data_IF_698674160340
#
_entry.id   IF_698674160340
#
_cell.length_a   1.000
_cell.length_b   1.000
_cell.length_c   1.000
_cell.angle_alpha   90.00
_cell.angle_beta   90.00
_cell.angle_gamma   90.00
#
_symmetry.space_group_name_H-M   'P 1'
#
loop_
_entity.id
_entity.type
_entity.pdbx_description
1 polymer ?
#
# COMPACT_ATOMS: atom_id res chain seq x y z
N UNK A 1 -19.73 18.10 -10.20
CA UNK A 1 -20.33 16.97 -9.69
C UNK A 1 -21.12 16.13 -10.57
N UNK A 2 -20.29 14.60 -10.69
CA UNK A 2 -20.81 13.61 -11.31
C UNK A 2 -22.29 13.43 -10.17
N UNK A 3 -23.41 13.92 -11.29
CA UNK A 3 -24.74 13.25 -10.63
C UNK A 3 -24.70 11.91 -10.63
N UNK A 4 -24.28 11.01 -10.03
CA UNK A 4 -24.33 9.93 -9.32
C UNK A 4 -25.81 9.28 -9.62
N UNK A 5 -26.54 7.99 -10.33
CA UNK A 5 -27.14 7.68 -10.62
C UNK A 5 -27.55 6.39 -9.47
N UNK A 6 -28.87 6.50 -8.76
CA UNK A 6 -29.07 5.72 -7.61
C UNK A 6 -28.39 4.42 -7.71
N UNK A 7 -28.97 3.83 -9.14
CA UNK A 7 -27.62 2.44 -9.06
C UNK A 7 -26.50 2.47 -9.21
N UNK A 8 -25.67 3.31 -8.96
CA UNK A 8 -24.25 3.40 -9.18
C UNK A 8 -23.76 3.62 -7.48
N UNK A 9 -24.71 4.48 -6.52
CA UNK A 9 -24.73 4.18 -5.19
C UNK A 9 -24.98 2.97 -4.48
N UNK A 10 -26.56 1.98 -5.12
CA UNK A 10 -26.11 0.88 -4.59
C UNK A 10 -25.71 -0.17 -4.41
N UNK A 11 -24.79 0.02 -5.62
CA UNK A 11 -23.34 -0.94 -6.21
C UNK A 11 -22.25 -0.65 -5.30
N UNK A 12 -21.88 1.04 -5.11
CA UNK A 12 -20.64 1.07 -4.09
C UNK A 12 -21.32 0.57 -2.95
N UNK A 13 -22.42 1.08 -2.44
CA UNK A 13 -22.57 0.37 -0.87
C UNK A 13 -22.41 -0.82 -0.46
N UNK A 14 -23.09 -1.62 -1.81
CA UNK A 14 -22.81 -2.88 -1.71
C UNK A 14 -21.33 -3.82 -1.49
N UNK A 15 -20.38 -2.89 -2.68
CA UNK A 15 -18.92 -3.24 -2.68
C UNK A 15 -18.63 -3.21 -1.29
N UNK A 16 -18.72 -1.82 -0.82
CA UNK A 16 -18.20 -1.70 0.87
C UNK A 16 -19.01 -1.94 1.97
N UNK A 17 -20.27 -3.16 1.66
CA UNK A 17 -20.52 -3.69 2.38
C UNK A 17 -19.70 -5.00 2.58
N UNK A 18 -19.90 -5.38 1.44
CA UNK A 18 -19.21 -7.03 1.19
C UNK A 18 -17.64 -6.79 2.00
N UNK A 19 -16.85 -5.43 1.77
CA UNK A 19 -15.86 -5.45 2.12
C UNK A 19 -15.68 -5.21 3.87
N UNK A 20 -16.26 -4.81 4.45
CA UNK A 20 -16.70 -4.85 5.83
C UNK A 20 -17.20 -6.17 6.59
N UNK A 21 -17.84 -7.31 5.55
CA UNK A 21 -17.90 -8.21 6.17
C UNK A 21 -16.36 -9.30 6.03
N UNK A 22 -15.58 -9.13 5.24
CA UNK A 22 -14.30 -9.32 5.25
C UNK A 22 -13.24 -8.64 5.83
N UNK A 23 -13.38 -7.97 6.61
CA UNK A 23 -13.13 -6.89 7.28
C UNK A 23 -12.90 -7.51 8.55
N UNK A 24 -14.26 -7.74 9.03
CA UNK A 24 -14.93 -8.33 10.04
C UNK A 24 -15.12 -9.94 10.33
N UNK A 25 -14.71 -10.79 9.27
CA UNK A 25 -14.75 -12.02 9.13
C UNK A 25 -13.83 -12.68 10.57
N UNK A 26 -13.41 -11.63 11.20
CA UNK A 26 -12.68 -13.05 12.26
C UNK A 26 -13.45 -12.94 13.44
N UNK A 27 -14.65 -11.85 13.44
CA UNK A 27 -15.65 -11.95 14.51
C UNK A 27 -16.20 -13.04 14.71
N UNK A 28 -16.58 -13.56 13.02
CA UNK A 28 -17.20 -15.24 13.50
C UNK A 28 -16.22 -16.74 14.01
N UNK A 29 -15.22 -15.99 14.56
CA UNK A 29 -14.20 -16.74 15.32
C UNK A 29 -13.91 -18.42 14.17
N UNK A 30 -14.49 -18.09 12.73
CA UNK A 30 -13.72 -19.73 12.12
C UNK A 30 -12.52 -18.80 11.79
N UNK A 31 -11.74 -19.97 12.00
CA UNK A 31 -10.02 -19.74 11.81
C UNK A 31 -9.46 -20.15 10.54
N UNK A 32 -9.84 -20.04 9.63
CA UNK A 32 -10.17 -19.49 8.24
C UNK A 32 -8.98 -18.58 7.67
N UNK A 33 -8.42 -18.97 6.56
CA UNK A 33 -7.66 -17.97 5.86
C UNK A 33 -8.44 -17.10 5.12
N UNK A 34 -9.55 -16.68 5.02
CA UNK A 34 -10.11 -16.26 3.99
C UNK A 34 -10.23 -14.56 4.55
N UNK A 35 -9.99 -14.57 5.97
CA UNK A 35 -9.38 -12.93 6.45
C UNK A 35 -8.71 -12.16 5.45
N UNK A 36 -7.65 -12.91 5.43
CA UNK A 36 -6.79 -12.25 4.23
C UNK A 36 -7.36 -11.33 2.98
N UNK A 37 -8.61 -12.23 2.50
CA UNK A 37 -9.16 -11.70 1.49
C UNK A 37 -9.83 -10.20 1.44
N UNK A 38 -10.08 -9.89 2.88
CA UNK A 38 -10.18 -8.90 2.54
C UNK A 38 -9.04 -7.40 1.92
N UNK A 39 -7.88 -8.08 1.27
CA UNK A 39 -6.87 -6.61 0.92
C UNK A 39 -7.66 -6.49 -0.79
N UNK A 40 -7.71 -7.71 -0.87
CA UNK A 40 -8.39 -8.35 -2.86
C UNK A 40 -9.55 -7.67 -2.49
N UNK A 41 -10.65 -7.90 -1.60
CA UNK A 41 -12.19 -7.13 -1.81
C UNK A 41 -11.92 -5.84 -1.85
N UNK A 42 -11.05 -5.19 -1.08
CA UNK A 42 -10.95 -3.60 -1.12
C UNK A 42 -10.84 -3.19 -2.61
N UNK A 43 -10.39 -3.85 -3.48
CA UNK A 43 -10.18 -3.53 -4.72
C UNK A 43 -11.43 -3.11 -5.16
N UNK A 44 -12.61 -3.96 -5.18
CA UNK A 44 -13.93 -3.55 -5.51
C UNK A 44 -14.70 -2.29 -5.63
N UNK A 45 -14.74 -1.95 -4.22
CA UNK A 45 -15.45 -0.62 -4.13
C UNK A 45 -14.10 0.29 -4.59
N UNK A 46 -12.94 0.40 -4.67
CA UNK A 46 -11.64 1.68 -5.10
C UNK A 46 -12.03 1.54 -6.42
N UNK A 47 -12.23 0.41 -7.45
CA UNK A 47 -11.61 0.66 -8.76
C UNK A 47 -12.89 1.01 -9.23
N UNK A 48 -14.20 0.65 -8.67
CA UNK A 48 -15.30 0.87 -9.10
C UNK A 48 -15.42 2.40 -8.64
N UNK A 49 -15.36 3.43 -7.62
CA UNK A 49 -14.96 4.37 -7.94
C UNK A 49 -14.37 5.27 -8.20
N UNK A 50 -13.84 4.55 -8.77
CA UNK A 50 -12.32 5.14 -10.41
C UNK A 50 -13.27 5.31 -11.55
N UNK A 51 -14.06 3.84 -12.21
CA UNK A 51 -15.05 3.50 -12.98
C UNK A 51 -16.42 4.99 -12.60
N UNK A 52 -16.19 5.19 -11.94
CA UNK A 52 -17.66 6.61 -10.88
C UNK A 52 -16.82 7.91 -11.97
N UNK A 53 -15.60 8.04 -12.21
CA UNK A 53 -15.24 9.26 -12.35
C UNK A 53 -14.99 9.95 -11.04
N UNK A 54 -14.38 9.52 -9.94
CA UNK A 54 -13.18 9.64 -8.74
C UNK A 54 -12.47 10.46 -9.44
N UNK A 55 -11.82 11.37 -8.52
CA UNK A 55 -10.24 11.69 -8.44
C UNK A 55 -9.64 10.31 -8.50
N UNK A 56 -8.44 9.84 -9.19
CA UNK A 56 -7.43 8.82 -8.90
C UNK A 56 -6.60 8.86 -7.50
N UNK A 57 -6.32 10.47 -7.33
CA UNK A 57 -5.82 10.32 -6.16
C UNK A 57 -6.56 9.98 -5.00
N UNK A 58 -7.77 10.61 -4.85
CA UNK A 58 -8.74 10.31 -3.78
C UNK A 58 -8.85 8.70 -3.72
N UNK A 59 -9.51 8.30 -4.65
CA UNK A 59 -9.45 6.79 -5.24
C UNK A 59 -8.02 5.69 -4.25
N UNK A 60 -6.92 6.35 -4.80
CA UNK A 60 -5.95 5.56 -4.58
C UNK A 60 -5.73 5.97 -2.87
N UNK A 61 -5.85 7.36 -2.34
CA UNK A 61 -6.30 7.11 -0.79
C UNK A 61 -7.00 6.46 0.02
N UNK A 62 -8.12 6.63 -0.36
CA UNK A 62 -9.17 5.58 0.12
C UNK A 62 -8.64 4.21 -0.08
N UNK A 63 -7.88 3.67 -1.12
CA UNK A 63 -7.81 2.60 -0.97
C UNK A 63 -6.23 1.74 -0.08
N UNK A 64 -5.45 3.14 0.08
CA UNK A 64 -4.46 3.16 1.45
C UNK A 64 -5.10 3.29 2.61
N UNK A 65 -6.46 4.14 3.01
CA UNK A 65 -7.23 3.59 3.97
C UNK A 65 -7.50 2.66 4.37
N UNK A 66 -8.25 1.79 3.33
CA UNK A 66 -8.54 0.41 4.02
C UNK A 66 -7.84 -0.81 3.97
N UNK A 67 -6.52 -0.62 2.83
CA UNK A 67 -5.48 -1.37 3.55
C UNK A 67 -4.32 -1.27 4.58
N UNK A 68 -4.87 0.29 4.84
CA UNK A 68 -4.19 0.54 6.68
C UNK A 68 -5.09 -0.28 7.70
N UNK A 69 -6.36 0.03 7.38
CA UNK A 69 -7.50 -0.68 8.51
C UNK A 69 -7.87 -2.21 8.21
N UNK A 70 -7.14 -3.01 6.81
CA UNK A 70 -6.92 -4.10 7.05
C UNK A 70 -5.35 -4.79 7.58
N UNK A 71 -4.67 -3.97 7.80
CA UNK A 71 -3.29 -4.15 8.17
C UNK A 71 -3.39 -4.25 9.49
N UNK A 72 -3.65 -2.75 10.02
CA UNK A 72 -3.57 -2.62 11.85
C UNK A 72 -4.71 -3.96 12.66
N UNK A 73 -5.80 -3.98 11.85
CA UNK A 73 -6.49 -5.23 12.14
C UNK A 73 -5.97 -7.02 12.08
N UNK A 74 -5.54 -7.08 11.28
CA UNK A 74 -4.52 -8.00 11.39
C UNK A 74 -3.35 -8.17 12.37
N UNK A 75 -2.46 -6.86 12.30
CA UNK A 75 -1.24 -6.81 13.73
C UNK A 75 -1.87 -7.29 15.06
N UNK A 76 -3.04 -6.25 15.35
CA UNK A 76 -4.20 -6.19 16.80
C UNK A 76 -4.63 -7.48 16.85
N UNK A 77 -5.33 -8.24 15.92
CA UNK A 77 -6.32 -9.77 16.13
C UNK A 77 -5.37 -10.85 16.10
N UNK A 78 -4.39 -10.76 14.97
CA UNK A 78 -3.60 -12.02 14.57
C UNK A 78 -1.82 -12.02 14.60
N UNK A 79 -1.13 -10.93 14.70
CA UNK A 79 -0.06 -10.98 14.40
C UNK A 79 0.22 -11.15 16.35
N UNK A 80 -0.58 -10.64 17.14
CA UNK A 80 -0.37 -10.45 18.55
C UNK A 80 -0.61 -12.11 19.11
N UNK A 81 -1.35 -13.27 18.12
CA UNK A 81 -1.61 -14.17 18.58
C UNK A 81 -1.02 -15.74 17.88
N UNK A 82 -0.72 -15.61 17.13
CA UNK A 82 0.35 -16.71 15.74
C UNK A 82 1.92 -15.62 15.88
N UNK A 83 2.13 -14.62 15.47
CA UNK A 83 2.94 -14.03 15.25
C UNK A 83 3.50 -14.27 13.96
N UNK A 84 2.60 -14.89 13.03
CA UNK A 84 3.23 -14.82 11.80
C UNK A 84 2.34 -14.11 11.01
N UNK A 85 3.08 -13.27 10.31
CA UNK A 85 3.12 -11.89 9.42
C UNK A 85 3.13 -12.52 7.79
N UNK A 86 3.76 -13.82 7.54
CA UNK A 86 4.04 -13.69 5.89
C UNK A 86 3.00 -14.07 5.07
N UNK A 87 2.00 -14.63 5.78
CA UNK A 87 0.10 -14.48 5.18
C UNK A 87 -0.18 -12.91 4.81
N UNK A 88 0.14 -12.23 5.71
CA UNK A 88 -0.20 -10.95 6.12
C UNK A 88 0.28 -10.11 4.23
N UNK A 89 1.71 -10.25 4.37
CA UNK A 89 2.09 -9.30 3.45
C UNK A 89 2.51 -10.51 2.49
N UNK A 90 1.99 -11.29 2.16
CA UNK A 90 2.00 -12.26 0.85
C UNK A 90 0.33 -12.02 0.19
N UNK A 91 -1.04 -11.80 0.59
CA UNK A 91 -2.06 -11.70 0.37
C UNK A 91 -2.20 -10.14 -0.27
N UNK A 92 -1.37 -9.12 0.89
CA UNK A 92 -1.27 -7.77 0.42
C UNK A 92 -0.37 -7.38 -0.24
N UNK A 93 0.32 -8.12 -0.79
CA UNK A 93 1.42 -8.04 -2.49
C UNK A 93 0.43 -8.31 -3.52
N UNK A 94 -0.10 -9.69 -3.10
CA UNK A 94 -0.92 -10.12 -4.53
C UNK A 94 -2.59 -8.91 -4.51
N UNK A 95 -2.74 -8.25 -3.70
CA UNK A 95 -3.83 -7.30 -3.93
C UNK A 95 -2.54 -6.54 -4.54
N UNK A 96 -2.07 -5.63 -4.24
CA UNK A 96 -1.13 -4.47 -4.71
C UNK A 96 -0.84 -4.94 -6.72
N UNK A 97 -0.54 -6.30 -6.45
CA UNK A 97 -0.46 -6.68 -7.74
C UNK A 97 -1.51 -6.72 -8.73
N UNK A 98 -2.30 -7.45 -8.59
CA UNK A 98 -3.76 -7.34 -8.89
C UNK A 98 -4.04 -5.84 -9.34
N UNK A 99 -4.27 -4.80 -8.45
CA UNK A 99 -3.89 -3.60 -8.49
C UNK A 99 -3.38 -2.47 -9.76
N UNK A 100 -2.06 -2.92 -9.39
CA UNK A 100 -1.30 -2.67 -10.60
C UNK A 100 -2.04 -3.12 -11.98
N UNK A 101 -2.34 -4.24 -12.16
CA UNK A 101 -2.70 -5.27 -13.50
C UNK A 101 -4.22 -4.41 -13.76
N UNK A 102 -5.01 -3.72 -12.48
CA UNK A 102 -5.99 -3.66 -13.10
C UNK A 102 -6.36 -1.42 -13.63
N UNK A 103 -4.59 -1.20 -12.73
CA UNK A 103 -4.58 0.39 -13.32
C UNK A 103 -4.09 -0.04 -14.68
N UNK A 104 -3.58 -1.22 -14.96
CA UNK A 104 -3.53 -0.96 -17.16
C UNK A 104 -4.38 -1.51 -17.53
N UNK A 105 -5.50 -1.70 -17.13
CA UNK A 105 -6.78 -2.27 -18.12
C UNK A 105 -7.83 -1.34 -17.56
N UNK A 106 -8.15 -0.94 -16.76
CA UNK A 106 -9.53 -0.34 -16.50
C UNK A 106 -9.58 0.90 -17.55
N UNK A 107 -8.44 1.85 -17.90
CA UNK A 107 -8.30 3.26 -18.67
C UNK A 107 -8.19 3.00 -20.02
N UNK A 108 -8.00 1.41 -20.31
CA UNK A 108 -7.91 0.93 -21.61
C UNK A 108 -9.55 0.80 -22.42
N UNK A 109 -10.56 0.38 -21.03
CA UNK A 109 -11.66 -0.04 -21.56
C UNK A 109 -12.20 1.45 -21.24
N UNK A 110 -12.04 2.35 -20.05
CA UNK A 110 -12.87 3.68 -20.04
C UNK A 110 -11.92 4.46 -20.10
N UNK A 111 -11.48 4.71 -21.74
CA UNK A 111 -11.12 6.22 -22.60
C UNK A 111 -10.51 7.45 -21.82
N UNK A 112 -12.15 7.69 -20.83
CA UNK A 112 -12.23 8.74 -19.87
C UNK A 112 -11.34 8.95 -18.88
N UNK A 113 -10.56 7.89 -18.55
CA UNK A 113 -9.74 8.10 -17.10
C UNK A 113 -8.61 7.89 -18.03
N UNK A 114 -8.22 7.75 -19.07
CA UNK A 114 -6.79 8.45 -19.60
C UNK A 114 -6.37 9.61 -18.88
N UNK A 115 -4.93 10.32 -19.04
CA UNK A 115 -4.02 11.44 -19.03
C UNK A 115 -5.16 12.26 -20.02
N UNK A 116 -5.87 13.52 -19.73
CA UNK A 116 -6.67 14.14 -20.51
C UNK A 116 -6.85 15.52 -19.70
N UNK A 117 -5.40 16.16 -18.90
CA UNK A 117 -5.21 17.47 -18.24
C UNK A 117 -6.04 17.59 -17.49
N UNK A 118 -7.15 16.91 -17.18
CA UNK A 118 -8.42 17.12 -16.03
C UNK A 118 -8.38 16.52 -15.16
N UNK A 119 -7.86 15.16 -15.35
CA UNK A 119 -7.76 14.00 -14.73
C UNK A 119 -6.69 13.80 -14.06
N UNK A 120 -5.80 13.67 -12.91
CA UNK A 120 -4.77 13.54 -12.33
C UNK A 120 -3.87 12.37 -12.67
N UNK A 121 -3.95 11.54 -13.43
CA UNK A 121 -3.52 10.42 -14.26
C UNK A 121 -2.30 10.38 -14.84
N UNK A 122 -1.14 9.80 -14.25
CA UNK A 122 -0.06 10.04 -15.21
C UNK A 122 0.16 8.54 -15.82
N UNK A 123 0.60 8.57 -16.98
CA UNK A 123 0.91 6.75 -17.20
C UNK A 123 2.70 7.23 -17.64
N UNK A 124 2.87 5.56 -16.78
CA UNK A 124 3.50 4.91 -16.14
C UNK A 124 4.13 4.11 -17.53
N UNK A 125 4.40 4.06 -18.51
CA UNK A 125 4.80 3.18 -19.48
C UNK A 125 3.25 2.77 -19.97
N UNK A 126 2.63 1.17 -19.41
CA UNK A 126 1.67 0.61 -19.61
C UNK A 126 0.59 0.85 -17.93
N UNK A 127 1.40 1.67 -16.91
CA UNK A 127 -0.08 2.01 -16.13
C UNK A 127 -0.05 3.00 -15.55
N UNK A 128 -1.25 3.21 -15.40
CA UNK A 128 -2.16 4.59 -15.07
C UNK A 128 -1.90 4.74 -13.08
N UNK A 129 -1.33 5.49 -13.01
CA UNK A 129 -1.29 6.20 -11.59
C UNK A 129 -1.47 7.83 -11.09
N UNK A 130 -1.60 7.97 -10.04
CA UNK A 130 -2.15 9.42 -9.46
C UNK A 130 -1.32 10.09 -9.45
N UNK A 131 -1.08 10.90 -10.07
CA UNK A 131 -0.36 12.10 -10.58
C UNK A 131 -0.48 13.37 -9.59
N UNK A 132 0.79 13.21 -8.18
CA UNK A 132 0.54 13.97 -7.48
C UNK A 132 1.11 15.58 -7.73
N UNK A 133 1.73 15.55 -8.78
CA UNK A 133 2.79 16.68 -8.87
C UNK A 133 1.59 17.75 -9.91
N UNK A 134 0.82 17.41 -10.59
CA UNK A 134 -0.23 17.89 -11.48
C UNK A 134 -0.24 19.48 -11.25
N UNK A 135 -0.77 20.39 -11.97
CA UNK A 135 -1.11 21.54 -11.19
C UNK A 135 -2.08 21.36 -11.29
N UNK A 136 -2.66 22.34 -10.22
CA UNK A 136 -4.24 22.26 -9.72
C UNK A 136 -5.01 21.38 -8.66
N UNK A 137 -3.58 20.41 -8.57
CA UNK A 137 -4.46 19.24 -7.33
C UNK A 137 -4.00 19.88 -5.88
N UNK A 138 -5.27 19.84 -5.14
CA UNK A 138 -4.96 20.45 -3.89
C UNK A 138 -3.97 20.32 -2.75
N UNK A 139 -3.43 20.81 -2.20
CA UNK A 139 -2.29 20.41 -1.14
C UNK A 139 -2.53 19.35 0.13
N UNK A 140 -3.53 19.65 0.04
CA UNK A 140 -4.90 19.45 1.75
C UNK A 140 -4.72 17.37 0.80
N UNK A 141 -5.31 17.33 -0.39
CA UNK A 141 -5.41 16.05 -0.66
C UNK A 141 -4.09 15.29 -0.98
N UNK A 142 -3.25 15.94 -1.79
CA UNK A 142 -1.78 15.39 -1.76
C UNK A 142 -1.10 15.39 -0.43
N UNK A 143 -1.51 16.11 0.32
CA UNK A 143 -0.82 15.95 2.26
C UNK A 143 -1.22 14.79 2.58
N UNK A 144 -2.63 13.82 2.48
CA UNK A 144 -3.61 12.89 3.48
C UNK A 144 -3.04 11.89 2.23
N UNK A 145 -2.78 12.01 0.83
CA UNK A 145 -2.25 10.62 0.08
C UNK A 145 -0.95 10.81 0.82
N UNK A 146 -0.03 11.35 0.64
CA UNK A 146 1.54 11.45 1.40
C UNK A 146 1.55 10.34 2.39
N UNK A 147 0.30 10.79 3.57
CA UNK A 147 1.14 10.14 4.92
C UNK A 147 -0.14 9.20 4.95
N UNK A 148 -1.03 9.12 4.37
CA UNK A 148 -1.66 7.15 4.08
C UNK A 148 -0.85 6.50 3.52
N UNK A 149 0.20 6.99 2.42
CA UNK A 149 1.46 5.88 1.75
C UNK A 149 2.41 5.44 2.67
N UNK A 150 3.04 6.92 3.61
CA UNK A 150 3.82 6.82 4.42
C UNK A 150 3.42 5.45 5.47
N UNK A 151 2.14 5.60 6.27
CA UNK A 151 1.70 4.96 7.30
C UNK A 151 1.63 3.62 6.71
N UNK A 152 1.17 3.54 5.45
CA UNK A 152 1.32 1.99 5.04
C UNK A 152 2.43 1.66 4.61
N UNK A 153 3.49 2.02 4.43
CA UNK A 153 4.59 1.39 4.07
C UNK A 153 5.79 1.34 5.39
N UNK A 154 5.22 1.79 6.72
CA UNK A 154 5.71 1.41 7.90
C UNK A 154 4.90 0.60 8.65
N UNK A 155 3.61 0.15 8.02
CA UNK A 155 2.88 -1.14 8.47
C UNK A 155 3.22 -2.17 7.33
N UNK A 156 4.09 -2.08 6.57
CA UNK A 156 4.58 -3.16 5.65
C UNK A 156 5.85 -3.72 6.48
N UNK A 157 6.59 -2.47 6.22
CA UNK A 157 7.61 -2.47 6.96
C UNK A 157 8.23 -2.98 8.30
N UNK A 158 7.57 -2.47 9.34
CA UNK A 158 7.78 -2.54 10.40
C UNK A 158 7.99 -4.40 11.03
N UNK A 159 6.68 -4.84 10.82
CA UNK A 159 6.56 -6.39 11.25
C UNK A 159 7.59 -7.31 10.36
N UNK A 160 8.39 -6.68 9.31
CA UNK A 160 9.18 -7.47 8.53
C UNK A 160 10.58 -7.39 9.52
N UNK A 161 10.44 -5.89 9.76
CA UNK A 161 12.11 -6.01 10.57
C UNK A 161 11.90 -6.15 12.39
N UNK A 162 10.78 -6.78 12.60
CA UNK A 162 10.24 -7.38 14.16
C UNK A 162 10.96 -8.79 13.98
N UNK A 163 10.80 -9.68 12.69
CA UNK A 163 10.33 -10.59 12.31
C UNK A 163 12.62 -10.70 12.79
N UNK A 164 13.16 -10.29 11.44
CA UNK A 164 14.30 -10.20 12.00
C UNK A 164 15.45 -9.87 13.27
N UNK A 165 14.36 -9.76 13.94
CA UNK A 165 14.71 -8.96 15.23
C UNK A 165 16.20 -10.13 16.02
N UNK A 166 17.60 -10.02 16.39
CA UNK A 166 17.85 -11.04 17.49
C UNK A 166 18.00 -12.56 16.69
N UNK A 167 17.80 -12.42 14.94
CA UNK A 167 18.12 -13.59 14.17
C UNK A 167 19.85 -13.44 14.45
N UNK A 168 20.36 -14.46 13.95
CA UNK A 168 21.92 -14.98 13.58
C UNK A 168 22.04 -14.57 12.03
N UNK A 169 21.75 -13.32 11.52
CA UNK A 169 22.17 -13.04 10.04
C UNK A 169 23.35 -12.96 9.46
N UNK A 170 23.82 -13.27 8.15
CA UNK A 170 25.28 -13.39 7.95
C UNK A 170 25.23 -11.37 7.16
N UNK A 171 26.09 -10.90 7.21
CA UNK A 171 26.66 -9.78 6.40
C UNK A 171 25.73 -9.54 5.09
N UNK A 172 26.31 -10.46 4.23
CA UNK A 172 25.67 -10.39 2.76
C UNK A 172 24.00 -10.68 2.50
N UNK A 173 23.40 -10.88 3.66
CA UNK A 173 22.35 -11.51 3.47
C UNK A 173 21.34 -9.82 4.17
N UNK A 174 22.13 -9.08 5.57
CA UNK A 174 21.61 -7.99 5.40
C UNK A 174 21.80 -7.04 4.43
N UNK A 175 22.88 -7.11 3.54
CA UNK A 175 22.77 -6.27 2.25
C UNK A 175 21.53 -6.17 1.28
N UNK A 176 21.59 -7.53 1.27
CA UNK A 176 20.11 -8.37 0.53
C UNK A 176 18.80 -8.00 0.94
N UNK A 177 18.75 -7.71 1.99
CA UNK A 177 17.24 -7.22 3.08
C UNK A 177 17.70 -5.79 2.46
N UNK A 178 18.64 -5.21 2.88
CA UNK A 178 18.59 -3.72 2.84
C UNK A 178 18.02 -3.02 1.09
N UNK A 179 18.32 -3.99 -0.24
CA UNK A 179 18.44 -4.12 -1.41
C UNK A 179 16.99 -3.95 -1.42
N UNK A 180 16.55 -4.71 -0.56
CA UNK A 180 14.84 -4.95 -0.97
C UNK A 180 14.56 -3.62 -0.83
N UNK A 181 14.51 -3.39 0.55
CA UNK A 181 13.81 -1.74 1.30
C UNK A 181 13.94 -0.97 0.19
N UNK A 182 14.85 -0.88 -0.45
CA UNK A 182 15.37 0.31 -1.30
C UNK A 182 14.66 0.62 -2.31
N UNK A 183 13.35 -0.27 -2.76
CA UNK A 183 12.47 0.53 -3.53
C UNK A 183 11.18 0.77 -2.90
N UNK A 184 10.45 0.83 -1.34
CA UNK A 184 10.01 1.40 -0.67
C UNK A 184 10.68 2.82 -0.46
N UNK A 185 11.74 2.95 -0.15
CA UNK A 185 12.15 4.17 0.00
C UNK A 185 12.68 5.01 -1.43
N UNK A 186 12.51 4.34 -2.34
CA UNK A 186 12.79 5.11 -3.68
C UNK A 186 11.02 5.69 -4.09
N UNK A 187 9.96 4.78 -3.41
CA UNK A 187 8.67 5.28 -3.25
C UNK A 187 8.88 6.40 -2.41
N UNK A 188 9.05 6.24 -1.23
CA UNK A 188 8.96 7.41 -0.46
C UNK A 188 9.32 8.79 -0.35
N UNK A 189 10.68 8.50 -1.04
CA UNK A 189 11.29 9.55 -1.49
C UNK A 189 10.90 10.13 -2.44
N UNK A 190 10.38 9.62 -3.42
CA UNK A 190 9.87 10.31 -4.94
C UNK A 190 8.16 11.06 -4.42
N UNK A 191 7.60 10.57 -3.38
CA UNK A 191 6.08 11.22 -3.19
C UNK A 191 6.59 12.70 -2.40
N UNK A 192 7.27 12.81 -1.29
CA UNK A 192 7.59 13.60 -0.38
C UNK A 192 8.65 14.65 -1.30
N UNK A 193 9.73 14.27 -1.94
CA UNK A 193 10.74 15.58 -2.65
C UNK A 193 11.57 14.69 -3.77
N UNK A 194 10.68 14.86 -4.72
CA UNK A 194 11.32 14.06 -6.10
C UNK A 194 12.46 14.44 -6.65
N UNK A 195 12.94 16.12 -6.22
CA UNK A 195 14.28 16.53 -6.54
C UNK A 195 15.91 15.82 -5.81
N UNK A 196 15.11 15.41 -4.78
CA UNK A 196 16.18 14.44 -4.08
C UNK A 196 15.63 12.92 -3.84
N UNK A 197 15.08 12.31 -4.83
CA UNK A 197 15.30 10.46 -4.54
C UNK A 197 16.15 9.84 -4.33
N UNK A 198 17.23 10.14 -5.08
CA UNK A 198 18.61 9.23 -4.78
C UNK A 198 19.20 9.62 -3.71
N UNK A 199 19.34 10.82 -3.43
CA UNK A 199 20.02 10.82 -1.38
C UNK A 199 18.77 10.49 -0.46
N UNK A 200 17.72 11.31 -0.81
CA UNK A 200 16.61 10.52 0.24
C UNK A 200 16.50 8.78 0.79
N UNK A 201 16.46 8.32 -0.63
CA UNK A 201 16.57 6.80 -0.33
C UNK A 201 18.11 6.28 0.15
N UNK A 202 18.46 7.01 -0.60
CA UNK A 202 20.20 6.14 -0.29
C UNK A 202 20.17 6.40 1.13
N UNK A 203 19.57 7.83 2.00
CA UNK A 203 20.12 7.92 2.98
C UNK A 203 19.03 6.99 3.94
N UNK A 204 18.04 6.72 3.64
CA UNK A 204 17.05 5.99 4.06
C UNK A 204 18.10 4.04 4.39
N UNK A 205 17.91 3.95 3.85
CA UNK A 205 19.04 2.43 3.13
C UNK A 205 20.14 2.56 4.65
N UNK A 206 20.83 3.76 4.44
CA UNK A 206 21.88 3.67 5.06
C UNK A 206 21.30 4.11 6.97
N UNK A 207 20.12 4.13 7.00
CA UNK A 207 19.49 4.45 8.54
C UNK A 207 18.77 3.32 9.21
N UNK A 208 18.33 2.43 7.44
CA UNK A 208 17.69 0.86 7.64
C UNK A 208 18.79 0.27 8.54
N UNK A 209 20.42 0.02 7.56
CA UNK A 209 21.20 -0.94 7.52
C UNK A 209 21.68 -0.33 8.92
N UNK A 210 21.79 0.46 9.37
CA UNK A 210 22.20 0.81 11.26
C UNK A 210 21.30 0.02 12.07
N UNK A 211 20.03 0.51 11.71
CA UNK A 211 19.14 -0.32 12.54
C UNK A 211 19.49 -1.60 12.65
N UNK A 212 19.35 -2.34 11.41
CA UNK A 212 19.41 -4.00 10.85
C UNK A 212 20.68 -4.60 11.79
N UNK A 213 22.04 -3.30 11.83
CA UNK A 213 22.99 -4.16 12.78
C UNK A 213 23.23 -3.75 14.20
N UNK A 214 21.99 -2.65 14.67
CA UNK A 214 21.34 -2.76 16.35
C UNK A 214 20.63 -3.86 16.49
N UNK A 215 19.66 -4.04 15.73
CA UNK A 215 18.79 -5.49 16.23
C UNK A 215 18.72 -6.66 15.49
N UNK A 216 20.00 -6.98 15.03
CA UNK A 216 20.57 -8.52 14.41
C UNK A 216 22.05 -8.76 15.51
N UNK A 217 21.75 -9.98 15.75
CA UNK A 217 23.32 -10.58 16.67
C UNK A 217 24.39 -10.66 15.43
N UNK A 218 24.64 -10.01 14.70
CA UNK A 218 25.67 -9.81 13.49
C UNK A 218 26.57 -8.92 14.27
N UNK A 219 26.48 -7.75 15.32
CA UNK A 219 27.30 -7.03 15.65
C UNK A 219 27.91 -7.56 17.00
N UNK A 220 27.61 -8.80 17.27
CA UNK A 220 28.26 -9.06 18.97
C UNK A 220 29.12 -9.82 18.46
N UNK A 221 29.72 -10.00 17.05
CA UNK A 221 31.02 -11.21 16.51
C UNK A 221 32.43 -10.89 17.05
N UNK A 222 32.13 -9.16 17.93
CA UNK A 222 33.03 -9.25 18.30
C UNK A 222 33.09 -9.07 19.94
N UNK A 223 33.37 -10.36 21.00
CA UNK A 223 33.87 -10.61 21.88
C UNK A 223 34.64 -11.80 21.99
#
# INVERSE_FOLDING_TARGET
MTTLDLNSWIFLITFFLIFGIFLFFDIFKRNERYRYLAYLVALLPINYLWLLRFDIILTYSILFGLWILCILRDIILVYRKTKEYNDIFMFFILAVIVQIVASSIIPEIATYLKPNGTNFTSKLWFFYLPDIYAAGVDIEFVLAFRLLMTTLLIFIMGPLLLDIKGEDIPFPVLLVIVAIFFVPFLLLSYIWVPDAIWVLSFLFCVILFIVLLIITKSGKEVK
#
